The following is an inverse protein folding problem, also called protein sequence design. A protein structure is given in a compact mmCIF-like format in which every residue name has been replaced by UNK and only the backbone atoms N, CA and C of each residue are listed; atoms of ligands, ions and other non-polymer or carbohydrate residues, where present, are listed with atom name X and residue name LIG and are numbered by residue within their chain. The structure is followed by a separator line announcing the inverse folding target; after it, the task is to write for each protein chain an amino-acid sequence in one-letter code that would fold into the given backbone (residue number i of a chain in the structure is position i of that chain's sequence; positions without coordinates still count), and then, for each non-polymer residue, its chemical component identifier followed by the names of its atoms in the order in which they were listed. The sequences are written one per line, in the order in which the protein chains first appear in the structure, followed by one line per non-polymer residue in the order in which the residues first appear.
data_IF_425337567859
#
_entry.id   IF_425337567859
#
_cell.length_a   1.000
_cell.length_b   1.000
_cell.length_c   1.000
_cell.angle_alpha   90.00
_cell.angle_beta   90.00
_cell.angle_gamma   90.00
#
_symmetry.space_group_name_H-M   'P 1'
#
loop_
_entity.id
_entity.type
_entity.pdbx_description
1 polymer ?
#
# COMPACT_ATOMS: atom_id res chain seq x y z
N UNK A 1 -49.84 22.69 -37.94
CA UNK A 1 -48.19 22.87 -38.07
C UNK A 1 -47.89 23.36 -36.36
N UNK A 2 -48.19 22.47 -35.38
CA UNK A 2 -47.73 22.38 -34.25
C UNK A 2 -47.36 21.22 -33.43
N UNK A 3 -46.30 20.09 -33.98
CA UNK A 3 -46.08 19.08 -33.42
C UNK A 3 -44.41 18.66 -33.46
N UNK A 4 -43.21 19.66 -33.95
CA UNK A 4 -42.25 18.99 -34.21
C UNK A 4 -41.45 19.81 -33.03
N UNK A 5 -41.76 20.73 -32.61
CA UNK A 5 -40.93 20.94 -31.11
C UNK A 5 -40.44 20.52 -30.32
N UNK A 6 -41.65 19.08 -29.40
CA UNK A 6 -41.41 19.11 -28.80
C UNK A 6 -40.87 17.81 -28.42
N UNK A 7 -40.25 17.17 -29.71
CA UNK A 7 -39.17 15.74 -29.30
C UNK A 7 -37.39 16.34 -29.22
N UNK A 8 -36.68 17.33 -29.79
CA UNK A 8 -35.72 17.76 -29.34
C UNK A 8 -35.69 18.02 -27.74
N UNK A 9 -36.31 18.61 -27.73
CA UNK A 9 -35.91 19.15 -25.97
C UNK A 9 -35.58 17.94 -25.10
N UNK A 10 -36.55 17.07 -25.06
CA UNK A 10 -36.39 15.44 -24.34
C UNK A 10 -35.17 14.42 -24.62
N UNK A 11 -34.82 14.65 -26.17
CA UNK A 11 -33.91 14.01 -26.85
C UNK A 11 -32.26 14.45 -25.83
N UNK A 12 -31.80 15.84 -25.46
CA UNK A 12 -30.74 16.48 -24.98
C UNK A 12 -30.31 16.70 -23.72
N UNK A 13 -31.88 15.76 -23.04
CA UNK A 13 -31.58 16.10 -21.39
C UNK A 13 -31.03 14.49 -20.86
N UNK A 14 -31.33 13.22 -21.86
CA UNK A 14 -31.02 11.85 -21.86
C UNK A 14 -29.72 11.79 -21.87
N UNK A 15 -29.42 12.59 -23.02
CA UNK A 15 -27.48 11.87 -23.43
C UNK A 15 -26.69 12.96 -22.29
N UNK A 16 -27.32 13.95 -21.51
CA UNK A 16 -26.41 14.94 -20.46
C UNK A 16 -26.16 14.29 -19.43
N UNK A 17 -27.56 13.32 -19.44
CA UNK A 17 -27.94 12.63 -18.09
C UNK A 17 -26.50 11.22 -18.41
N UNK A 18 -26.65 10.48 -18.87
CA UNK A 18 -26.17 9.63 -19.53
C UNK A 18 -24.40 9.36 -19.79
N UNK A 19 -24.14 10.71 -20.23
CA UNK A 19 -22.81 11.48 -19.97
C UNK A 19 -22.54 11.24 -18.39
N UNK A 20 -23.21 12.28 -17.60
CA UNK A 20 -22.58 12.36 -16.49
C UNK A 20 -22.52 10.94 -15.76
N UNK A 21 -23.32 10.40 -15.63
CA UNK A 21 -23.40 8.83 -14.58
C UNK A 21 -22.59 8.49 -15.19
N UNK A 22 -22.20 8.29 -16.63
CA UNK A 22 -21.16 7.52 -17.15
C UNK A 22 -19.35 7.90 -16.49
N UNK A 23 -19.48 9.04 -16.81
CA UNK A 23 -18.05 9.77 -16.32
C UNK A 23 -17.69 9.67 -14.78
N UNK A 24 -18.78 9.68 -14.02
CA UNK A 24 -19.21 9.20 -12.55
C UNK A 24 -18.66 7.66 -12.02
N UNK A 25 -18.99 6.81 -12.93
CA UNK A 25 -19.09 5.19 -13.07
C UNK A 25 -17.36 5.25 -13.53
N UNK A 26 -17.12 5.96 -14.60
CA UNK A 26 -15.27 5.59 -14.57
C UNK A 26 -14.48 6.06 -13.54
N UNK A 27 -14.92 7.18 -13.18
CA UNK A 27 -14.07 8.13 -11.55
C UNK A 27 -14.08 7.18 -10.98
N UNK A 28 -15.00 6.34 -10.16
CA UNK A 28 -15.50 5.55 -9.25
C UNK A 28 -14.45 4.05 -9.55
N UNK A 29 -14.95 3.38 -10.61
CA UNK A 29 -13.75 2.49 -11.10
C UNK A 29 -12.42 2.35 -11.17
N UNK A 30 -11.68 4.08 -11.63
CA UNK A 30 -9.93 4.23 -11.54
C UNK A 30 -10.31 4.32 -9.92
N UNK A 31 -10.48 5.02 -9.22
CA UNK A 31 -10.14 4.76 -7.90
C UNK A 31 -10.05 3.61 -7.53
N UNK A 32 -11.01 2.57 -7.32
CA UNK A 32 -11.51 1.71 -6.83
C UNK A 32 -10.01 0.54 -7.26
N UNK A 33 -9.56 0.73 -8.71
CA UNK A 33 -8.66 0.02 -9.32
C UNK A 33 -7.23 0.58 -8.28
N UNK A 34 -6.90 2.03 -8.19
CA UNK A 34 -5.54 2.54 -7.41
C UNK A 34 -5.71 2.00 -6.21
N UNK A 35 -6.88 2.03 -5.21
CA UNK A 35 -6.73 1.54 -3.95
C UNK A 35 -6.66 0.23 -3.74
N UNK A 36 -6.96 -0.20 -4.61
CA UNK A 36 -6.71 -2.00 -4.37
C UNK A 36 -5.02 -2.33 -5.36
N UNK A 37 -4.72 -1.78 -6.11
CA UNK A 37 -3.14 -1.75 -6.12
C UNK A 37 -2.24 -1.24 -5.19
N UNK A 38 -2.51 -0.18 -4.45
CA UNK A 38 -2.11 0.16 -3.17
C UNK A 38 -1.86 -0.69 -2.35
N UNK A 39 -2.80 -1.67 -1.89
CA UNK A 39 -3.09 -2.44 -0.67
C UNK A 39 -1.97 -3.62 -1.38
N UNK A 40 -2.15 -4.05 -2.30
CA UNK A 40 -1.51 -5.17 -3.04
C UNK A 40 -0.05 -4.81 -3.10
N UNK A 41 0.28 -3.41 -3.41
CA UNK A 41 1.81 -2.91 -3.22
C UNK A 41 2.29 -2.74 -1.72
N UNK A 42 1.50 -2.00 -1.07
CA UNK A 42 1.97 -2.58 0.80
C UNK A 42 2.13 -3.58 1.47
N UNK A 43 0.96 -4.89 0.89
CA UNK A 43 1.14 -5.97 1.44
C UNK A 43 2.27 -6.94 0.71
N UNK A 44 2.61 -6.47 -0.75
CA UNK A 44 3.94 -7.01 -0.75
C UNK A 44 5.31 -6.60 0.03
N UNK A 45 5.14 -5.52 0.03
CA UNK A 45 6.08 -4.92 1.06
C UNK A 45 6.59 -5.85 2.36
N UNK A 46 5.22 -5.41 3.16
CA UNK A 46 5.03 -6.15 4.67
C UNK A 46 5.54 -7.64 4.20
N UNK A 47 5.10 -8.34 3.19
CA UNK A 47 5.48 -9.87 2.91
C UNK A 47 7.32 -9.99 2.90
N UNK A 48 7.60 -8.71 2.11
CA UNK A 48 9.07 -9.30 1.98
C UNK A 48 9.69 -8.38 3.09
N UNK A 49 9.56 -7.06 3.86
CA UNK A 49 9.71 -6.92 5.00
C UNK A 49 9.76 -8.08 6.26
N UNK A 50 8.53 -9.17 6.56
CA UNK A 50 8.67 -10.04 7.77
C UNK A 50 9.63 -10.96 6.99
N UNK A 51 9.56 -11.93 6.13
CA UNK A 51 10.18 -12.63 5.33
C UNK A 51 11.80 -12.29 5.65
N UNK A 52 12.47 -10.76 5.59
CA UNK A 52 13.54 -10.78 5.87
C UNK A 52 13.74 -10.54 7.70
N UNK A 53 13.02 -10.16 8.00
CA UNK A 53 13.00 -10.12 9.61
C UNK A 53 12.74 -11.73 10.26
N UNK A 54 12.59 -12.64 9.67
CA UNK A 54 12.95 -14.12 10.09
C UNK A 54 14.37 -14.63 9.59
N UNK A 55 14.79 -13.63 8.04
CA UNK A 55 15.93 -14.27 7.61
C UNK A 55 17.10 -14.08 8.40
N UNK A 56 16.56 -12.83 8.94
CA UNK A 56 18.29 -12.60 10.17
C UNK A 56 18.09 -13.42 10.93
N UNK A 57 17.86 -14.36 11.51
CA UNK A 57 17.70 -15.80 11.89
C UNK A 57 18.32 -16.57 11.64
N UNK A 58 18.18 -16.59 10.06
CA UNK A 58 19.29 -17.51 9.40
C UNK A 58 20.20 -17.49 8.88
N UNK A 59 21.63 -17.91 9.12
CA UNK A 59 22.80 -17.14 8.72
C UNK A 59 23.25 -17.82 6.88
N UNK A 60 22.43 -17.08 6.12
CA UNK A 60 22.89 -17.51 4.71
C UNK A 60 23.39 -16.38 3.91
N UNK A 61 24.49 -16.60 3.21
CA UNK A 61 24.99 -15.78 2.10
C UNK A 61 24.37 -14.99 0.79
N UNK A 62 22.91 -15.92 0.52
CA UNK A 62 22.52 -15.39 -0.38
C UNK A 62 21.51 -14.09 -0.82
N UNK A 63 22.41 -12.92 0.68
CA UNK A 63 21.25 -11.95 1.18
C UNK A 63 21.10 -10.75 0.46
N UNK A 64 22.03 -10.15 -0.47
CA UNK A 64 21.94 -9.18 -1.02
C UNK A 64 20.87 -8.64 -2.66
N UNK A 65 20.54 -10.07 -3.23
CA UNK A 65 19.24 -9.93 -3.97
C UNK A 65 17.85 -9.85 -3.22
N UNK A 66 18.40 -10.16 -2.20
CA UNK A 66 16.69 -9.87 -1.05
C UNK A 66 16.23 -8.74 -1.03
N UNK A 67 17.42 -8.04 -0.37
CA UNK A 67 17.43 -7.03 -0.31
C UNK A 67 16.66 -5.89 -1.35
N UNK A 68 17.76 -6.45 -2.45
CA UNK A 68 16.99 -5.26 -3.63
C UNK A 68 15.35 -5.58 -3.92
N UNK A 69 14.78 -6.58 -3.86
CA UNK A 69 13.38 -6.72 -4.16
C UNK A 69 12.51 -5.36 -2.77
N UNK A 70 13.04 -5.52 -1.75
CA UNK A 70 12.49 -4.83 -0.58
C UNK A 70 12.44 -2.74 -1.71
N UNK A 71 13.88 -3.02 -1.85
CA UNK A 71 14.59 -1.65 -2.41
C UNK A 71 13.15 -0.97 -3.24
N UNK A 72 13.22 -2.16 -4.44
CA UNK A 72 12.50 -1.94 -5.43
C UNK A 72 11.12 -1.76 -5.04
N UNK A 73 10.23 -2.53 -4.23
CA UNK A 73 8.74 -2.08 -3.45
C UNK A 73 9.24 -0.86 -2.54
N UNK A 74 9.73 -0.13 -1.81
CA UNK A 74 9.97 0.95 -1.73
C UNK A 74 10.24 2.27 -2.60
N UNK A 75 10.69 1.93 -3.98
CA UNK A 75 10.54 3.08 -4.84
C UNK A 75 9.05 3.04 -5.24
N UNK A 76 8.67 1.95 -5.64
CA UNK A 76 7.03 1.89 -5.88
C UNK A 76 6.18 2.89 -4.96
N UNK A 77 6.27 2.69 -3.88
CA UNK A 77 5.72 2.88 -2.68
C UNK A 77 5.92 4.82 -2.63
N UNK A 78 7.55 5.07 -2.83
CA UNK A 78 7.75 6.35 -3.06
C UNK A 78 6.63 7.06 -4.21
N UNK A 79 6.74 6.40 -5.37
CA UNK A 79 5.75 6.94 -6.36
C UNK A 79 4.35 7.10 -6.17
N UNK A 80 3.26 6.15 -5.46
CA UNK A 80 2.33 6.48 -5.52
C UNK A 80 1.56 6.71 -4.36
N UNK A 81 2.20 6.46 -3.01
CA UNK A 81 2.18 6.80 -1.91
C UNK A 81 2.11 8.17 -1.33
N UNK A 82 1.65 7.98 0.04
CA UNK A 82 1.38 9.93 0.89
C UNK A 82 2.76 9.89 1.59
N UNK A 83 3.16 10.81 1.65
CA UNK A 83 4.90 11.06 2.40
C UNK A 83 4.90 10.47 3.94
N UNK A 84 3.47 10.15 4.38
CA UNK A 84 3.55 9.53 5.96
C UNK A 84 3.34 7.93 5.57
N UNK A 85 3.18 7.34 4.52
CA UNK A 85 3.12 5.99 4.63
C UNK A 85 4.82 5.96 4.06
N UNK A 86 5.26 6.85 3.24
CA UNK A 86 6.44 6.48 2.62
C UNK A 86 7.90 6.59 4.01
N UNK A 87 7.49 7.50 4.81
CA UNK A 87 8.22 7.64 5.79
C UNK A 87 8.37 6.33 6.47
N UNK A 88 7.11 5.92 6.58
CA UNK A 88 6.79 4.72 8.38
C UNK A 88 7.53 3.55 6.99
N UNK A 89 7.34 3.53 5.86
CA UNK A 89 7.88 2.45 4.90
C UNK A 89 9.49 2.33 4.79
N UNK A 90 10.28 4.17 4.83
CA UNK A 90 11.33 3.96 5.17
C UNK A 90 12.18 3.51 6.84
N UNK A 91 11.32 3.90 7.89
CA UNK A 91 11.93 3.70 9.16
C UNK A 91 11.89 1.99 9.15
N UNK A 92 10.87 1.46 8.68
CA UNK A 92 10.41 -0.19 8.76
C UNK A 92 11.07 -0.51 8.24
N UNK A 93 11.65 -0.58 7.11
CA UNK A 93 13.21 -0.59 6.14
C UNK A 93 14.39 -0.37 7.20
N UNK A 94 14.78 0.63 7.52
CA UNK A 94 16.02 1.05 8.47
C UNK A 94 16.22 -0.08 9.47
N UNK A 95 15.42 0.37 10.31
CA UNK A 95 14.42 -1.10 11.54
C UNK A 95 15.31 -2.31 10.94
N UNK A 96 14.29 -2.99 10.20
CA UNK A 96 14.75 -4.77 9.59
C UNK A 96 16.77 -4.49 8.81
N UNK A 97 16.93 -3.51 8.46
CA UNK A 97 18.20 -3.70 8.14
C UNK A 97 19.35 -3.82 9.30
N UNK A 98 19.27 -2.68 10.11
CA UNK A 98 19.61 -2.50 11.28
C UNK A 98 19.93 -4.06 11.87
N UNK A 99 18.94 -4.66 12.49
CA UNK A 99 18.56 -5.93 13.08
C UNK A 99 18.92 -7.07 12.43
N UNK A 100 18.91 -6.92 10.98
CA UNK A 100 19.79 -7.64 9.98
C UNK A 100 21.78 -7.98 10.09
N UNK A 101 22.04 -6.75 10.09
CA UNK A 101 23.61 -6.38 10.05
C UNK A 101 24.08 -6.54 11.50
N UNK A 102 23.23 -6.93 12.90
CA UNK A 102 23.20 -6.97 13.69
C UNK A 102 24.20 -8.48 14.04
N UNK A 103 25.31 -8.46 14.93
CA UNK A 103 26.02 -9.77 15.34
C UNK A 103 24.67 -10.85 15.97
N UNK A 104 24.90 -12.50 15.60
CA UNK A 104 24.20 -13.11 16.19
C UNK A 104 23.89 -12.89 17.68
N UNK A 105 22.43 -12.93 17.81
CA UNK A 105 21.39 -12.91 18.84
C UNK A 105 21.45 -13.97 19.51
N UNK A 106 21.97 -13.76 21.23
CA UNK A 106 21.94 -15.16 21.54
C UNK A 106 20.29 -15.79 21.96
N UNK A 107 20.14 -16.74 22.12
CA UNK A 107 18.36 -17.66 22.32
C UNK A 107 17.56 -16.91 23.26
N UNK A 108 18.70 -16.05 24.41
CA UNK A 108 17.84 -15.62 25.08
C UNK A 108 17.05 -14.29 24.98
N UNK A 109 18.19 -13.38 23.98
CA UNK A 109 17.98 -11.84 22.96
C UNK A 109 16.71 -12.32 22.11
N UNK A 110 16.97 -13.53 21.63
CA UNK A 110 16.20 -14.23 20.57
C UNK A 110 14.19 -14.19 21.32
N UNK A 111 14.21 -14.51 22.56
CA UNK A 111 12.76 -15.12 23.57
C UNK A 111 12.38 -13.33 23.92
N UNK A 112 13.60 -12.75 24.19
CA UNK A 112 13.30 -11.50 24.69
C UNK A 112 12.36 -10.69 23.77
N UNK A 113 13.12 -10.76 22.27
CA UNK A 113 12.80 -10.07 21.11
C UNK A 113 11.33 -10.70 20.33
N UNK A 114 11.08 -11.50 20.93
CA UNK A 114 9.66 -12.43 20.67
C UNK A 114 8.76 -12.12 21.71
N UNK A 115 9.45 -11.50 22.86
CA UNK A 115 8.33 -11.12 24.04
C UNK A 115 7.74 -9.82 23.92
N UNK A 116 8.97 -8.99 22.88
CA UNK A 116 9.15 -7.64 23.11
C UNK A 116 8.50 -7.22 21.47
N UNK A 117 8.56 -8.06 20.80
CA UNK A 117 8.31 -8.00 19.21
C UNK A 117 6.85 -7.76 19.03
N UNK A 118 5.92 -8.23 20.08
CA UNK A 118 4.50 -7.71 19.86
C UNK A 118 4.33 -6.11 19.75
N UNK A 119 5.60 -5.73 20.80
CA UNK A 119 4.86 -4.30 21.30
C UNK A 119 6.31 -3.48 20.67
N UNK A 120 7.05 -4.20 19.43
CA UNK A 120 8.41 -3.47 18.91
C UNK A 120 8.21 -3.84 17.48
N UNK A 121 6.94 -4.11 16.90
CA UNK A 121 6.71 -4.62 15.59
C UNK A 121 7.55 -2.91 14.33
N UNK A 122 8.56 -3.51 14.04
CA UNK A 122 8.44 -1.96 12.82
C UNK A 122 7.62 -1.49 11.92
N UNK A 123 7.10 -2.81 11.51
CA UNK A 123 5.73 -2.73 10.56
C UNK A 123 4.31 -2.36 10.95
N UNK A 124 4.66 -2.14 12.27
CA UNK A 124 3.34 -1.82 12.69
C UNK A 124 2.52 -0.27 12.55
N UNK A 125 3.85 1.03 12.97
CA UNK A 125 3.30 2.20 12.12
C UNK A 125 3.09 2.47 10.62
N UNK A 126 4.08 1.75 10.20
CA UNK A 126 3.80 1.30 8.71
C UNK A 126 2.05 0.69 8.01
N UNK A 127 1.96 0.18 8.15
CA UNK A 127 0.64 -1.18 8.15
C UNK A 127 -0.80 0.57 8.71
N UNK A 128 -0.38 1.06 10.11
CA UNK A 128 -1.38 1.77 10.69
C UNK A 128 -1.39 2.96 9.64
N UNK A 129 -0.35 3.78 8.89
CA UNK A 129 -0.22 4.62 8.21
C UNK A 129 -0.60 4.22 6.50
N UNK A 130 -0.81 2.93 6.03
CA UNK A 130 -1.13 2.42 4.97
C UNK A 130 -3.03 2.50 4.70
N UNK A 131 -3.56 1.78 6.32
CA UNK A 131 -4.98 1.64 6.68
C UNK A 131 -5.64 3.10 6.81
N UNK A 132 -4.64 4.70 7.33
CA UNK A 132 -5.22 5.61 7.34
C UNK A 132 -5.69 6.20 5.66
N UNK A 133 -4.40 5.98 4.86
CA UNK A 133 -4.51 6.44 3.74
C UNK A 133 -5.66 5.46 3.05
N UNK A 134 -5.61 4.29 2.91
CA UNK A 134 -6.60 3.39 2.03
C UNK A 134 -7.96 3.84 2.52
N UNK A 135 -8.34 4.22 3.83
CA UNK A 135 -9.90 4.82 3.97
C UNK A 135 -9.83 6.14 4.04
N UNK A 136 -8.61 6.87 3.22
CA UNK A 136 -9.25 8.32 3.54
C UNK A 136 -9.49 8.12 1.53
N UNK A 137 -9.53 7.53 0.77
CA UNK A 137 -9.53 7.63 -0.70
C UNK A 137 -11.25 6.85 -0.36
N UNK A 138 -11.71 7.88 -1.29
CA UNK A 138 -13.09 8.64 -1.99
C UNK A 138 -13.77 6.60 -2.46
N UNK A 139 -14.22 6.33 -0.77
CA UNK A 139 -15.10 4.70 -0.89
C UNK A 139 -15.90 5.08 -2.84
N UNK A 140 -15.41 3.85 -3.78
CA UNK A 140 -16.74 3.83 -4.98
C UNK A 140 -17.63 2.88 -4.18
N UNK A 141 -18.40 3.74 -3.93
CA UNK A 141 -19.81 3.58 -3.38
C UNK A 141 -21.11 3.90 -4.84
#
# INVERSE_FOLDING_TARGET
MAGVFGSLVGGSATVVTAWITQRTLNRRRLFAAESRNRQTLYGEFINECSARALDSFENTLEKSERLLAIYALLNRIRICASDRVLHEAERALASITEQYFSPNLSLEQLRALVREGARSDPLRSFAEACRVEVRSMPAAF
#
